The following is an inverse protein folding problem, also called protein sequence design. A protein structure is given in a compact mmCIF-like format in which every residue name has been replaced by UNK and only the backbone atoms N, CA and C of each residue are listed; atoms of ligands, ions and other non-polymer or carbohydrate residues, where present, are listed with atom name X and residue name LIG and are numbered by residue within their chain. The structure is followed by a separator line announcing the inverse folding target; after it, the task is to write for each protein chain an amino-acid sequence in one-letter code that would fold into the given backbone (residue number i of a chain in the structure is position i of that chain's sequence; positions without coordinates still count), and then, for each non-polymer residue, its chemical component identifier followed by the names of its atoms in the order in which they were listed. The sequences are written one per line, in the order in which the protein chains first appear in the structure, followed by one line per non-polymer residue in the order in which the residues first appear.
data_IF_815054850209
#
_entry.id   IF_815054850209
#
_cell.length_a   1.000
_cell.length_b   1.000
_cell.length_c   1.000
_cell.angle_alpha   90.00
_cell.angle_beta   90.00
_cell.angle_gamma   90.00
#
_symmetry.space_group_name_H-M   'P 1'
#
loop_
_entity.id
_entity.type
_entity.pdbx_description
1 polymer ?
#
# COMPACT_ATOMS: atom_id res chain seq x y z
N UNK A 1 15.02 35.52 -53.37
CA UNK A 1 15.62 36.45 -53.26
C UNK A 1 15.69 37.66 -51.96
N UNK A 2 16.82 37.09 -51.05
CA UNK A 2 17.06 38.14 -49.63
C UNK A 2 15.45 37.78 -48.53
N UNK A 3 15.89 36.69 -47.61
CA UNK A 3 16.44 37.11 -46.31
C UNK A 3 16.46 38.59 -45.11
N UNK A 4 15.56 37.82 -44.37
CA UNK A 4 16.00 38.69 -43.16
C UNK A 4 15.28 37.87 -42.16
N UNK A 5 16.22 37.55 -41.36
CA UNK A 5 15.85 36.97 -40.19
C UNK A 5 15.89 37.54 -38.97
N UNK A 6 14.84 37.28 -38.13
CA UNK A 6 14.61 38.01 -36.63
C UNK A 6 14.52 36.92 -35.16
N UNK A 7 15.93 36.92 -34.95
CA UNK A 7 15.94 36.50 -33.74
C UNK A 7 15.07 36.69 -32.45
N UNK A 8 14.65 35.27 -31.62
CA UNK A 8 13.71 35.00 -30.87
C UNK A 8 15.00 35.43 -29.72
N UNK A 9 14.42 36.62 -29.03
CA UNK A 9 15.14 37.16 -27.48
C UNK A 9 13.69 36.33 -26.30
N UNK A 10 14.41 35.30 -25.28
CA UNK A 10 13.40 35.05 -24.17
C UNK A 10 13.95 35.35 -23.44
N UNK A 11 12.83 36.33 -23.13
CA UNK A 11 12.78 37.49 -21.87
C UNK A 11 12.67 36.68 -20.18
N UNK A 12 13.34 36.75 -19.82
CA UNK A 12 12.84 36.21 -18.24
C UNK A 12 12.34 37.52 -17.43
N UNK A 13 11.20 36.54 -17.03
CA UNK A 13 9.91 37.46 -16.07
C UNK A 13 10.23 37.02 -15.13
N UNK A 14 11.25 37.91 -13.73
CA UNK A 14 11.17 37.94 -12.81
C UNK A 14 9.76 38.11 -11.88
N UNK A 15 9.41 37.37 -11.14
CA UNK A 15 8.01 37.36 -10.73
C UNK A 15 8.57 37.99 -9.12
N UNK A 16 7.66 38.74 -9.04
CA UNK A 16 7.22 39.93 -7.51
C UNK A 16 7.52 39.23 -6.53
N UNK A 17 8.27 39.28 -5.52
CA UNK A 17 8.42 38.27 -4.06
C UNK A 17 7.00 39.83 -3.50
N UNK A 18 6.20 38.93 -2.35
CA UNK A 18 5.08 39.70 -2.00
C UNK A 18 5.70 39.65 -0.37
N UNK A 19 5.69 40.81 0.13
CA UNK A 19 5.80 41.41 1.63
C UNK A 19 5.76 40.47 2.74
N UNK A 20 6.89 40.14 3.76
CA UNK A 20 6.52 39.78 4.48
C UNK A 20 7.58 40.96 5.60
N UNK A 21 6.66 41.50 6.53
CA UNK A 21 7.67 42.33 7.37
C UNK A 21 8.19 41.77 8.87
N UNK A 22 9.35 42.48 8.33
CA UNK A 22 10.60 42.18 9.27
C UNK A 22 10.41 42.81 10.79
N UNK A 23 10.23 41.82 12.04
CA UNK A 23 10.25 42.11 13.32
C UNK A 23 11.90 42.15 13.80
N UNK A 24 12.40 43.28 13.74
CA UNK A 24 13.63 43.05 14.56
C UNK A 24 14.29 43.03 15.79
N UNK A 25 15.28 41.97 16.03
CA UNK A 25 15.38 41.82 17.67
C UNK A 25 17.03 41.94 17.86
N UNK A 26 17.13 42.64 18.38
CA UNK A 26 19.10 43.05 18.18
C UNK A 26 19.78 42.23 18.99
N UNK A 27 21.18 41.67 18.48
CA UNK A 27 22.07 41.15 19.25
C UNK A 27 23.56 41.09 18.10
N UNK A 28 24.48 42.24 18.71
CA UNK A 28 25.93 42.56 18.21
C UNK A 28 26.71 40.51 17.47
N UNK A 29 26.79 40.56 16.24
CA UNK A 29 28.04 39.72 16.13
C UNK A 29 28.35 40.48 14.52
N UNK A 30 29.45 40.97 14.88
CA UNK A 30 30.15 41.70 13.54
C UNK A 30 30.87 40.71 12.89
N UNK A 31 30.66 40.01 12.10
CA UNK A 31 31.07 38.23 11.51
C UNK A 31 30.80 37.44 10.82
N UNK A 32 29.19 37.15 11.10
CA UNK A 32 28.35 35.97 10.23
C UNK A 32 27.96 36.57 9.00
N UNK A 33 27.92 35.72 8.19
CA UNK A 33 27.48 35.95 6.81
C UNK A 33 26.07 36.28 6.89
N UNK A 34 25.35 37.31 5.96
CA UNK A 34 23.82 37.52 6.13
C UNK A 34 22.96 36.34 5.76
N UNK A 35 22.01 35.86 6.30
CA UNK A 35 21.34 34.78 6.22
C UNK A 35 20.51 35.00 4.73
N UNK A 36 19.46 33.54 4.46
CA UNK A 36 18.36 34.12 3.47
C UNK A 36 17.22 34.82 3.84
N UNK A 37 16.73 35.91 2.96
CA UNK A 37 16.56 37.22 3.65
C UNK A 37 16.65 38.20 4.48
N UNK A 38 17.82 38.37 4.84
CA UNK A 38 19.00 39.58 5.04
C UNK A 38 19.18 40.22 4.28
N UNK A 39 19.40 41.72 4.46
CA UNK A 39 19.67 42.71 3.37
C UNK A 39 21.25 42.31 3.23
N UNK A 40 21.83 42.05 1.59
CA UNK A 40 23.21 41.64 1.71
C UNK A 40 23.35 40.03 1.41
N UNK A 41 22.48 39.27 1.22
CA UNK A 41 22.40 37.81 1.22
C UNK A 41 22.58 38.10 -0.17
N UNK A 42 23.34 36.95 -0.98
CA UNK A 42 23.67 36.54 -2.04
C UNK A 42 23.47 35.03 -1.97
N UNK A 43 22.16 34.73 -3.23
CA UNK A 43 22.33 33.62 -3.06
C UNK A 43 23.63 32.69 -3.64
N UNK A 44 23.80 31.34 -3.34
CA UNK A 44 24.87 30.88 -3.80
C UNK A 44 24.54 29.98 -5.45
N UNK A 45 25.53 30.22 -6.20
CA UNK A 45 24.89 29.55 -7.52
C UNK A 45 25.93 28.21 -7.65
N UNK A 46 24.43 27.52 -7.57
CA UNK A 46 24.72 26.25 -8.00
C UNK A 46 26.14 25.61 -8.95
N UNK A 47 26.72 24.72 -9.18
CA UNK A 47 27.47 24.16 -9.87
C UNK A 47 26.44 22.78 -10.44
N UNK A 48 26.35 22.89 -11.65
CA UNK A 48 25.55 21.48 -12.31
C UNK A 48 26.63 20.27 -12.75
N UNK A 49 26.21 19.36 -12.29
CA UNK A 49 26.68 17.55 -12.27
C UNK A 49 26.13 16.84 -13.30
N UNK A 50 26.71 15.83 -13.99
CA UNK A 50 26.18 15.17 -14.99
C UNK A 50 25.67 14.02 -13.96
N UNK A 51 24.86 13.38 -14.72
CA UNK A 51 23.79 12.24 -14.44
C UNK A 51 24.08 11.32 -15.09
N UNK A 52 24.79 10.31 -15.25
CA UNK A 52 25.74 9.47 -15.90
C UNK A 52 25.04 7.84 -16.12
N UNK A 53 23.73 7.72 -14.97
CA UNK A 53 23.22 6.41 -14.80
C UNK A 53 22.89 6.48 -13.39
N UNK A 54 22.06 5.01 -13.45
CA UNK A 54 21.28 5.15 -11.63
C UNK A 54 21.56 4.04 -11.71
N UNK A 55 21.51 3.74 -9.89
CA UNK A 55 21.44 5.00 -9.02
C UNK A 55 22.37 6.39 -9.16
N UNK A 56 21.83 6.99 -9.02
CA UNK A 56 22.65 8.70 -8.99
C UNK A 56 23.95 8.85 -8.02
N UNK A 57 24.92 8.42 -8.56
CA UNK A 57 26.32 8.39 -7.70
C UNK A 57 27.22 9.69 -8.35
N UNK A 58 27.56 10.76 -7.54
CA UNK A 58 28.15 11.76 -7.52
C UNK A 58 29.49 11.84 -7.56
N UNK A 59 30.58 12.26 -7.57
CA UNK A 59 31.35 12.84 -6.86
C UNK A 59 31.58 14.08 -6.28
N UNK A 60 32.09 13.82 -4.86
CA UNK A 60 32.02 14.52 -3.66
C UNK A 60 32.88 14.94 -3.01
N UNK A 61 33.07 15.26 -1.89
CA UNK A 61 33.41 16.05 -0.75
C UNK A 61 32.54 16.17 0.24
N UNK A 62 32.94 16.07 1.67
CA UNK A 62 32.40 16.37 2.97
C UNK A 62 31.75 18.01 2.51
N UNK A 63 32.51 19.16 2.12
CA UNK A 63 32.77 20.74 1.81
C UNK A 63 31.08 20.64 1.03
N UNK A 64 30.56 19.29 -0.15
CA UNK A 64 29.50 19.77 -0.97
C UNK A 64 28.41 19.01 -0.14
N UNK A 65 27.24 19.54 -0.49
CA UNK A 65 25.66 18.80 -0.86
C UNK A 65 25.21 19.25 -2.03
N UNK A 66 24.16 18.60 -2.53
CA UNK A 66 23.59 17.79 -3.88
C UNK A 66 22.02 17.81 -3.37
N UNK A 67 21.23 18.73 -4.62
CA UNK A 67 20.20 18.38 -4.47
C UNK A 67 19.91 18.02 -6.06
N UNK A 68 19.18 16.38 -5.33
CA UNK A 68 18.31 16.09 -6.88
C UNK A 68 17.26 16.53 -7.46
N UNK A 69 16.76 16.76 -8.43
CA UNK A 69 15.47 17.29 -9.16
C UNK A 69 15.35 16.09 -9.90
N UNK A 70 13.70 15.82 -10.28
CA UNK A 70 13.32 14.76 -11.15
C UNK A 70 12.80 15.49 -12.31
N UNK A 71 12.29 15.05 -13.30
CA UNK A 71 11.67 15.30 -14.56
C UNK A 71 10.07 14.68 -14.55
N UNK A 72 9.22 14.89 -13.86
CA UNK A 72 7.61 14.34 -13.95
C UNK A 72 6.54 14.70 -14.88
N UNK A 73 5.75 13.66 -15.39
CA UNK A 73 4.56 14.58 -15.67
C UNK A 73 3.51 15.59 -15.32
N UNK A 74 3.49 16.20 -16.31
CA UNK A 74 2.29 17.76 -15.29
C UNK A 74 1.05 17.48 -16.04
N UNK A 75 0.91 16.71 -17.23
CA UNK A 75 -0.11 16.74 -18.41
C UNK A 75 0.54 15.64 -19.64
N UNK A 76 -1.17 15.82 -20.32
CA UNK A 76 -0.99 14.63 -20.95
C UNK A 76 0.81 15.01 -22.41
N UNK A 77 1.41 16.51 -22.39
CA UNK A 77 2.40 16.74 -23.04
C UNK A 77 3.27 17.50 -22.39
N UNK A 78 2.99 17.62 -21.03
CA UNK A 78 3.33 18.33 -20.03
C UNK A 78 4.25 17.64 -18.79
N UNK A 79 5.80 18.37 -18.77
CA UNK A 79 6.59 17.73 -17.48
C UNK A 79 6.63 19.11 -16.56
N UNK A 80 7.26 18.58 -15.42
CA UNK A 80 7.50 19.65 -14.08
C UNK A 80 8.77 19.03 -13.65
N UNK A 81 9.87 19.84 -13.78
CA UNK A 81 10.88 19.08 -12.87
C UNK A 81 10.50 19.76 -11.07
N UNK A 82 10.81 18.86 -10.00
CA UNK A 82 10.79 19.08 -8.81
C UNK A 82 11.96 18.36 -8.29
N UNK A 83 12.18 19.42 -7.17
CA UNK A 83 13.42 18.33 -6.05
C UNK A 83 12.74 17.40 -5.42
N UNK A 84 13.84 16.53 -5.37
CA UNK A 84 13.16 14.67 -4.38
C UNK A 84 14.21 14.62 -3.38
N UNK A 85 15.27 15.17 -3.45
CA UNK A 85 16.32 14.67 -2.26
C UNK A 85 17.42 16.04 -2.25
N UNK A 86 17.48 16.86 -0.64
CA UNK A 86 19.17 17.22 -0.23
C UNK A 86 19.74 16.40 0.10
N UNK A 87 20.92 16.25 -0.41
CA UNK A 87 22.02 15.28 0.43
C UNK A 87 23.25 15.74 0.67
N UNK A 88 24.15 15.53 2.07
CA UNK A 88 25.08 15.72 2.18
C UNK A 88 26.25 14.67 1.36
N UNK A 89 27.28 15.90 1.03
CA UNK A 89 28.39 14.84 0.09
C UNK A 89 29.08 14.19 0.65
N UNK A 90 29.98 12.93 0.75
CA UNK A 90 30.78 12.50 1.52
C UNK A 90 31.85 12.41 0.86
N UNK A 91 32.95 11.79 1.20
CA UNK A 91 34.18 11.42 0.97
C UNK A 91 34.75 10.71 -0.09
N UNK A 92 34.68 11.45 -1.82
CA UNK A 92 34.99 10.51 -2.58
C UNK A 92 33.61 10.52 -3.58
N UNK A 93 32.45 9.94 -3.29
CA UNK A 93 31.18 9.92 -3.77
C UNK A 93 30.24 9.76 -2.79
N UNK A 94 29.11 10.50 -3.13
CA UNK A 94 27.93 10.39 -3.19
C UNK A 94 26.97 9.81 -3.36
N UNK A 95 25.92 8.93 -2.99
CA UNK A 95 24.58 8.35 -3.51
C UNK A 95 23.46 9.47 -3.26
N UNK A 96 22.98 9.83 -4.64
CA UNK A 96 21.35 10.76 -4.10
C UNK A 96 20.49 9.89 -3.86
N UNK A 97 19.38 10.09 -3.42
CA UNK A 97 18.28 9.10 -2.84
C UNK A 97 16.97 9.94 -3.61
N UNK A 98 16.48 9.18 -4.28
CA UNK A 98 15.00 9.32 -4.69
C UNK A 98 13.91 8.42 -4.07
N UNK A 99 13.19 8.73 -3.11
CA UNK A 99 12.02 7.73 -2.03
C UNK A 99 11.22 7.14 -3.12
N UNK A 100 11.10 7.30 -3.80
CA UNK A 100 10.24 6.74 -5.03
C UNK A 100 10.72 5.81 -5.98
N UNK A 101 10.09 5.02 -7.15
CA UNK A 101 10.86 4.14 -8.13
C UNK A 101 11.81 5.00 -8.98
N UNK A 102 12.82 4.47 -9.11
CA UNK A 102 14.09 5.66 -9.72
C UNK A 102 13.53 5.35 -11.55
N UNK A 103 13.66 7.16 -11.76
CA UNK A 103 13.90 7.80 -13.29
C UNK A 103 14.80 7.02 -14.10
N UNK A 104 14.41 7.11 -15.51
CA UNK A 104 15.94 6.85 -16.38
C UNK A 104 17.05 8.06 -15.92
N UNK A 105 18.28 8.15 -16.02
CA UNK A 105 18.89 8.88 -16.03
C UNK A 105 18.90 10.25 -16.31
N UNK A 106 18.16 11.00 -18.12
CA UNK A 106 18.30 11.46 -18.49
C UNK A 106 16.76 12.34 -18.05
N UNK A 107 16.02 11.77 -16.79
CA UNK A 107 14.88 12.73 -16.11
C UNK A 107 15.55 13.36 -14.81
N UNK A 108 16.61 13.06 -14.39
CA UNK A 108 17.23 13.73 -13.75
C UNK A 108 18.06 14.67 -13.63
N UNK A 109 18.48 15.67 -12.60
CA UNK A 109 19.31 16.88 -12.80
C UNK A 109 19.83 16.99 -11.72
N UNK A 110 20.97 16.85 -11.30
CA UNK A 110 21.56 17.35 -9.82
C UNK A 110 22.50 18.34 -10.16
N UNK A 111 22.54 19.34 -8.80
CA UNK A 111 23.27 20.50 -8.70
C UNK A 111 23.56 20.74 -7.04
N UNK A 112 25.09 21.09 -7.35
CA UNK A 112 26.14 20.81 -6.18
C UNK A 112 26.35 22.42 -5.97
N UNK A 113 26.36 22.33 -4.44
CA UNK A 113 26.35 23.66 -3.39
C UNK A 113 27.41 23.46 -2.63
N UNK A 114 28.02 24.58 -2.15
CA UNK A 114 29.10 24.69 -0.87
C UNK A 114 28.36 24.84 0.50
N UNK A 115 28.78 23.39 1.68
CA UNK A 115 28.00 23.92 2.68
C UNK A 115 28.20 25.59 3.62
N UNK A 116 29.18 25.40 3.94
CA UNK A 116 30.39 26.73 3.25
C UNK A 116 29.00 28.30 3.09
N UNK A 117 28.53 27.77 2.17
CA UNK A 117 27.71 29.00 1.51
C UNK A 117 26.43 28.35 1.05
N UNK A 118 25.61 28.22 1.81
CA UNK A 118 24.20 26.85 1.64
C UNK A 118 23.31 28.01 1.39
N UNK A 119 22.24 27.71 0.23
CA UNK A 119 21.37 28.09 -0.91
C UNK A 119 19.98 28.00 0.40
N UNK A 120 19.21 28.60 -0.11
CA UNK A 120 17.58 28.26 0.27
C UNK A 120 16.72 28.32 -0.63
N UNK A 121 16.43 26.83 -0.71
CA UNK A 121 15.90 25.79 -1.83
C UNK A 121 14.57 26.36 -1.59
N UNK A 122 13.95 26.29 -0.79
CA UNK A 122 12.19 26.57 -1.00
C UNK A 122 11.60 27.59 -0.36
N UNK A 123 12.97 28.28 -0.19
CA UNK A 123 12.53 30.12 -0.23
C UNK A 123 11.99 30.46 1.27
N UNK A 124 12.41 29.52 2.27
CA UNK A 124 11.50 29.90 3.40
C UNK A 124 12.32 30.95 4.74
N UNK A 125 13.50 31.21 4.39
CA UNK A 125 14.68 32.30 5.08
C UNK A 125 15.03 31.04 6.20
N UNK A 126 15.64 30.13 5.68
CA UNK A 126 16.43 28.81 6.25
C UNK A 126 17.15 28.24 5.39
N UNK A 127 18.43 28.46 5.49
CA UNK A 127 19.73 27.91 4.71
C UNK A 127 18.95 26.48 4.66
N UNK A 128 19.21 25.43 3.40
CA UNK A 128 19.06 24.20 3.62
C UNK A 128 20.05 23.74 4.24
N UNK A 129 21.68 23.61 4.62
CA UNK A 129 21.59 23.24 6.06
C UNK A 129 21.99 23.01 6.96
N UNK A 130 21.80 24.13 7.33
CA UNK A 130 20.62 24.65 8.91
C UNK A 130 19.49 23.53 8.96
N UNK A 131 18.40 23.57 8.35
CA UNK A 131 17.08 22.75 8.10
C UNK A 131 17.63 21.30 7.93
N UNK A 132 18.54 20.72 7.05
CA UNK A 132 19.38 19.05 6.97
C UNK A 132 19.76 18.76 8.62
N UNK A 133 20.24 20.02 9.20
CA UNK A 133 20.78 20.01 10.64
C UNK A 133 19.74 19.56 11.68
N UNK A 134 18.98 20.38 11.12
CA UNK A 134 17.02 20.32 11.90
C UNK A 134 15.98 19.59 11.57
N UNK A 135 16.72 18.59 10.90
CA UNK A 135 15.33 17.90 10.05
C UNK A 135 14.08 17.34 11.72
N UNK A 136 12.83 17.71 11.07
CA UNK A 136 11.75 17.22 11.66
C UNK A 136 11.22 18.56 12.47
N UNK A 137 11.97 19.47 13.16
CA UNK A 137 11.79 20.73 12.64
C UNK A 137 11.33 21.31 11.44
N UNK A 138 12.40 21.39 10.65
CA UNK A 138 12.35 21.77 9.49
C UNK A 138 12.82 20.78 8.05
N UNK A 139 12.71 21.23 7.03
CA UNK A 139 13.02 20.53 5.35
C UNK A 139 13.30 21.14 4.32
N UNK A 140 14.62 21.45 3.89
CA UNK A 140 15.03 21.62 2.63
C UNK A 140 14.19 21.93 1.28
N UNK A 141 12.95 21.00 1.48
CA UNK A 141 12.15 20.93 0.40
C UNK A 141 10.98 21.56 0.37
N UNK A 142 10.38 22.04 1.83
CA UNK A 142 9.31 21.98 2.25
C UNK A 142 9.22 23.37 2.79
N UNK A 143 8.50 24.32 2.59
CA UNK A 143 8.73 25.81 3.37
C UNK A 143 7.48 26.02 4.31
N UNK A 144 6.95 24.93 4.95
CA UNK A 144 6.29 24.67 6.02
C UNK A 144 6.53 25.36 6.78
N UNK A 145 6.02 26.42 7.79
CA UNK A 145 6.78 26.83 9.12
C UNK A 145 6.80 25.59 9.75
N UNK A 146 7.67 25.93 10.58
CA UNK A 146 8.25 24.86 12.10
C UNK A 146 6.66 24.94 12.80
N UNK A 147 6.26 23.42 13.23
CA UNK A 147 4.72 23.39 13.80
C UNK A 147 5.97 22.60 15.07
N UNK A 148 5.09 22.77 16.33
CA UNK A 148 5.32 21.88 17.49
C UNK A 148 4.69 20.80 16.80
N UNK A 149 5.41 19.32 17.52
CA UNK A 149 4.87 17.88 17.39
C UNK A 149 3.25 17.90 17.90
N UNK A 150 2.83 18.14 18.99
CA UNK A 150 1.68 18.38 19.30
C UNK A 150 0.65 19.24 18.38
N UNK A 151 1.05 19.73 17.45
CA UNK A 151 0.17 20.08 16.58
C UNK A 151 0.50 19.50 15.06
N UNK A 152 1.49 19.09 14.59
CA UNK A 152 1.85 18.18 13.71
C UNK A 152 3.43 18.33 13.44
N UNK A 153 3.52 18.02 12.10
CA UNK A 153 4.93 18.22 11.73
C UNK A 153 4.93 18.79 9.99
N UNK A 154 5.86 19.34 9.50
CA UNK A 154 6.39 19.43 8.23
C UNK A 154 6.96 18.32 7.40
N UNK A 155 7.75 17.08 7.83
CA UNK A 155 8.26 15.72 7.55
C UNK A 155 7.65 14.65 8.46
N UNK A 156 7.86 13.40 7.54
CA UNK A 156 7.84 11.95 8.71
C UNK A 156 9.02 11.39 8.16
N UNK A 157 10.12 11.84 8.84
CA UNK A 157 11.50 11.08 9.41
C UNK A 157 11.69 9.53 9.64
N UNK A 158 10.43 9.01 10.21
CA UNK A 158 10.81 8.11 10.56
C UNK A 158 9.56 7.03 11.29
N UNK A 159 9.26 6.17 11.46
CA UNK A 159 7.71 5.78 11.98
C UNK A 159 7.65 6.07 12.66
N UNK A 160 8.61 5.94 14.18
CA UNK A 160 8.13 7.16 15.35
C UNK A 160 6.91 8.01 15.42
N UNK A 161 7.87 9.16 14.44
CA UNK A 161 7.17 10.63 14.09
C UNK A 161 5.74 10.05 13.38
N UNK A 162 5.68 9.16 12.31
CA UNK A 162 4.25 8.91 11.78
C UNK A 162 3.61 8.76 12.94
N UNK A 163 3.85 7.19 13.78
CA UNK A 163 3.16 7.07 15.12
C UNK A 163 3.13 7.61 16.04
N UNK A 164 3.65 8.55 16.56
CA UNK A 164 3.01 10.19 16.84
C UNK A 164 2.14 10.89 16.48
N UNK A 165 1.99 11.29 15.09
CA UNK A 165 0.89 12.06 14.50
C UNK A 165 -0.44 11.15 14.09
N UNK A 166 -0.42 9.36 14.10
CA UNK A 166 -1.53 8.82 13.84
C UNK A 166 -1.98 9.30 14.56
N UNK A 167 -3.59 8.84 13.85
CA UNK A 167 -5.03 8.57 15.15
C UNK A 167 -4.88 7.51 15.76
N UNK A 168 -5.11 7.65 17.36
CA UNK A 168 -4.85 6.34 18.59
C UNK A 168 -6.28 5.98 19.14
N UNK A 169 -7.48 6.34 18.18
CA UNK A 169 -8.50 5.86 18.55
C UNK A 169 -9.52 4.47 18.39
N UNK A 170 -10.72 4.49 18.26
CA UNK A 170 -11.63 2.82 17.99
C UNK A 170 -11.25 2.53 16.52
N UNK A 171 -10.44 3.08 15.73
CA UNK A 171 -10.56 3.12 13.86
C UNK A 171 -9.73 1.98 13.87
N UNK A 172 -9.80 0.72 13.11
CA UNK A 172 -8.95 -0.54 13.04
C UNK A 172 -7.85 -0.22 12.49
N UNK A 173 -7.93 0.84 11.83
CA UNK A 173 -6.71 0.95 11.21
C UNK A 173 -5.68 2.43 11.61
N UNK A 174 -4.55 2.44 11.97
CA UNK A 174 -4.21 3.83 12.05
C UNK A 174 -3.75 4.47 10.44
N UNK A 175 -3.71 6.29 11.02
CA UNK A 175 -3.67 7.24 9.90
C UNK A 175 -3.12 8.43 10.38
N UNK A 176 -2.46 9.10 9.30
CA UNK A 176 -2.00 10.44 9.78
C UNK A 176 -3.16 11.21 9.03
N UNK A 177 -3.33 12.41 8.97
CA UNK A 177 -3.73 13.59 8.00
C UNK A 177 -3.02 14.58 7.82
N UNK A 178 -2.63 14.70 6.24
CA UNK A 178 -2.07 15.49 5.65
C UNK A 178 -2.57 16.87 4.86
N UNK A 179 -2.09 18.22 4.30
CA UNK A 179 -2.82 19.13 3.83
C UNK A 179 -1.29 19.44 2.97
N UNK A 180 -2.08 19.85 1.85
CA UNK A 180 -1.06 20.44 0.83
C UNK A 180 -1.16 21.64 0.63
N UNK A 181 -0.65 22.97 0.83
CA UNK A 181 -0.97 24.14 0.56
C UNK A 181 -0.30 24.66 -0.76
N UNK A 182 -1.04 25.57 -1.71
CA UNK A 182 -0.49 26.21 -2.65
C UNK A 182 -0.30 25.23 -3.80
N UNK A 183 -0.64 24.16 -3.92
CA UNK A 183 -0.24 23.05 -5.10
C UNK A 183 0.11 23.86 -6.42
N UNK A 184 -0.59 24.69 -6.93
CA UNK A 184 -0.42 24.95 -7.95
C UNK A 184 0.14 26.63 -8.63
N UNK A 185 0.38 27.38 -6.95
CA UNK A 185 1.11 28.58 -6.83
C UNK A 185 2.68 28.68 -6.85
N UNK A 186 3.37 27.67 -7.40
CA UNK A 186 4.60 27.35 -7.48
C UNK A 186 5.60 27.04 -6.55
N UNK A 187 4.95 27.28 -5.34
CA UNK A 187 5.64 26.79 -4.11
C UNK A 187 4.95 26.53 -2.85
N UNK A 188 4.34 25.43 -3.50
CA UNK A 188 3.35 24.21 -2.54
C UNK A 188 4.48 23.63 -1.21
N UNK A 189 3.75 23.61 0.13
CA UNK A 189 3.98 23.44 1.37
C UNK A 189 3.05 22.07 2.08
N UNK A 190 3.90 21.58 3.01
CA UNK A 190 3.22 20.26 3.55
C UNK A 190 2.87 20.13 4.82
N UNK A 191 1.87 19.91 5.27
CA UNK A 191 1.88 19.65 6.79
C UNK A 191 1.05 17.80 7.38
N UNK A 192 2.06 17.14 7.93
CA UNK A 192 1.15 16.11 8.75
C UNK A 192 1.29 16.40 9.69
N UNK A 193 -0.81 16.45 9.98
CA UNK A 193 -1.32 16.76 11.15
C UNK A 193 -1.04 15.65 12.77
N UNK A 194 -1.67 16.26 13.76
CA UNK A 194 -1.36 15.11 14.55
C UNK A 194 -3.33 15.06 14.88
N UNK A 195 -3.22 14.01 14.03
CA UNK A 195 -4.61 13.12 13.81
C UNK A 195 -5.43 13.23 15.48
N UNK A 196 -4.84 13.00 16.49
CA UNK A 196 -5.50 12.83 17.85
C UNK A 196 -5.96 13.92 18.89
N UNK A 197 -5.21 15.08 17.90
CA UNK A 197 -5.66 16.54 18.27
C UNK A 197 -6.33 17.23 17.49
N UNK A 198 -6.30 16.92 15.99
CA UNK A 198 -7.45 17.88 14.89
C UNK A 198 -7.94 16.81 14.21
N UNK A 199 -8.99 15.93 14.61
CA UNK A 199 -9.73 15.05 14.03
C UNK A 199 -10.16 15.88 12.57
N UNK A 200 -10.59 17.43 12.56
CA UNK A 200 -10.97 17.51 10.73
C UNK A 200 -9.87 18.25 10.34
N UNK A 201 -9.71 18.05 9.20
CA UNK A 201 -8.42 19.31 8.12
C UNK A 201 -8.68 20.95 8.27
N UNK A 202 -9.96 21.04 8.29
CA UNK A 202 -10.40 22.52 8.83
C UNK A 202 -9.88 23.02 9.95
N UNK A 203 -10.18 22.46 10.78
CA UNK A 203 -9.72 22.67 12.17
C UNK A 203 -8.33 22.98 12.52
N UNK A 204 -7.13 22.61 11.81
CA UNK A 204 -5.92 22.33 11.26
C UNK A 204 -5.80 23.28 10.49
N UNK A 205 -6.25 23.98 9.46
CA UNK A 205 -6.25 24.76 8.23
C UNK A 205 -6.66 26.47 9.05
N UNK A 206 -7.89 26.31 9.84
CA UNK A 206 -8.57 27.84 10.64
C UNK A 206 -6.82 28.17 11.16
N UNK A 207 -6.25 27.18 12.06
CA UNK A 207 -5.04 27.93 13.12
C UNK A 207 -3.83 27.85 11.91
N UNK A 208 -3.48 27.22 11.19
CA UNK A 208 -1.98 27.22 10.59
C UNK A 208 -2.12 27.72 9.22
N UNK A 209 -3.14 28.09 8.25
CA UNK A 209 -2.91 28.74 7.12
C UNK A 209 -4.42 29.73 6.92
N UNK A 210 -4.93 30.11 7.60
CA UNK A 210 -5.99 31.11 7.56
C UNK A 210 -5.24 32.84 7.83
N UNK A 211 -5.40 33.81 6.64
CA UNK A 211 -6.56 33.42 5.54
C UNK A 211 -5.64 33.10 4.32
N UNK A 212 -6.06 31.61 3.31
CA UNK A 212 -6.06 31.02 2.49
C UNK A 212 -5.23 32.20 1.58
N UNK A 213 -4.27 31.94 0.55
CA UNK A 213 -3.89 32.40 -0.36
C UNK A 213 -4.92 32.91 -1.52
N UNK A 214 -5.39 33.89 -2.08
CA UNK A 214 -6.22 33.81 -2.98
C UNK A 214 -5.56 33.44 -4.22
N UNK A 215 -6.37 32.55 -4.41
CA UNK A 215 -6.25 31.66 -5.84
C UNK A 215 -5.09 30.57 -5.91
N UNK A 216 -5.07 30.35 -4.68
CA UNK A 216 -4.11 29.35 -4.28
C UNK A 216 -5.13 27.29 -3.89
N UNK A 217 -4.90 26.73 -4.57
CA UNK A 217 -4.99 24.95 -4.37
C UNK A 217 -5.04 24.26 -2.79
N UNK A 218 -5.56 24.02 -2.49
CA UNK A 218 -5.35 23.73 -1.13
C UNK A 218 -5.89 22.14 -1.31
N UNK A 219 -5.21 20.97 -1.37
CA UNK A 219 -5.51 19.63 -1.23
C UNK A 219 -5.14 19.20 0.16
N UNK A 220 -6.13 18.12 0.84
CA UNK A 220 -5.47 17.66 1.83
C UNK A 220 -6.40 15.63 1.54
N UNK A 221 -5.85 14.57 2.65
CA UNK A 221 -5.96 13.80 2.48
C UNK A 221 -5.54 13.32 3.88
N UNK A 222 -5.69 11.78 3.97
CA UNK A 222 -5.23 10.45 4.91
C UNK A 222 -4.32 9.75 4.32
N UNK A 223 -3.15 9.52 5.19
CA UNK A 223 -1.70 8.81 4.96
C UNK A 223 -2.00 7.54 6.07
N UNK A 224 -1.92 6.14 5.26
CA UNK A 224 -2.18 5.35 5.92
C UNK A 224 -0.91 3.92 5.78
N UNK A 225 -0.44 3.26 6.76
CA UNK A 225 0.60 2.47 6.69
C UNK A 225 0.07 0.73 6.83
N UNK A 226 -0.23 -0.25 5.97
CA UNK A 226 0.36 -1.14 5.73
C UNK A 226 0.70 -1.86 5.44
N UNK A 227 1.50 -2.86 7.24
CA UNK A 227 2.53 -3.54 7.16
C UNK A 227 2.68 -4.75 6.32
N UNK A 228 1.65 -5.40 5.99
CA UNK A 228 0.97 -6.70 5.08
C UNK A 228 1.44 -6.29 3.74
N UNK A 229 0.86 -5.25 3.13
CA UNK A 229 1.01 -4.63 1.73
C UNK A 229 2.16 -5.68 1.21
N UNK A 230 2.25 -5.64 -0.18
CA UNK A 230 3.49 -5.56 -1.01
C UNK A 230 3.62 -4.46 -1.84
N UNK A 231 5.05 -3.94 -1.60
CA UNK A 231 5.07 -2.59 -2.61
C UNK A 231 5.52 -3.26 -3.85
N UNK A 232 5.54 -2.28 -5.01
CA UNK A 232 5.81 -2.48 -6.55
C UNK A 232 7.58 -3.03 -6.45
N UNK A 233 8.45 -3.04 -5.68
CA UNK A 233 9.86 -3.54 -5.34
C UNK A 233 9.84 -5.00 -4.86
N UNK A 234 8.97 -4.93 -4.36
CA UNK A 234 8.49 -7.05 -3.91
C UNK A 234 9.19 -6.76 -2.58
N UNK A 235 9.10 -5.36 -1.32
CA UNK A 235 9.17 -5.39 -0.08
C UNK A 235 7.67 -5.12 0.47
N UNK A 236 7.77 -6.01 2.05
CA UNK A 236 6.68 -5.75 2.38
C UNK A 236 6.32 -4.17 3.36
N UNK A 237 5.08 -3.77 3.36
CA UNK A 237 4.64 -2.97 3.71
C UNK A 237 4.85 -1.28 2.93
N UNK A 238 3.61 -1.43 3.16
CA UNK A 238 3.02 -0.14 2.04
C UNK A 238 2.61 1.60 2.80
N UNK A 239 3.16 2.46 2.47
CA UNK A 239 2.49 3.69 2.96
C UNK A 239 1.32 3.77 1.70
N UNK A 240 0.57 4.44 1.95
CA UNK A 240 -0.69 4.64 0.99
C UNK A 240 -1.54 6.22 1.63
N UNK A 241 -1.59 6.75 0.82
CA UNK A 241 -2.80 7.92 0.38
C UNK A 241 -3.48 7.96 -0.28
N UNK A 242 -4.92 8.83 0.37
CA UNK A 242 -6.24 8.74 0.09
C UNK A 242 -6.51 10.64 -0.17
N UNK A 243 -6.62 11.23 -1.19
CA UNK A 243 -7.47 12.30 -1.40
C UNK A 243 -8.71 12.49 -1.13
N UNK A 244 -9.67 13.13 -0.22
CA UNK A 244 -10.41 13.62 0.46
C UNK A 244 -11.73 14.48 -0.71
N UNK A 245 -10.93 14.63 -1.70
CA UNK A 245 -11.77 15.45 -2.50
C UNK A 245 -10.75 15.03 -3.81
N UNK A 246 -11.92 15.07 -5.07
CA UNK A 246 -11.79 14.54 -6.37
C UNK A 246 -10.35 15.34 -6.86
N UNK A 247 -9.35 14.70 -7.57
CA UNK A 247 -8.15 14.94 -8.09
C UNK A 247 -8.01 15.06 -9.23
N UNK A 248 -7.26 15.12 -10.41
CA UNK A 248 -6.66 14.99 -11.61
C UNK A 248 -5.54 13.82 -11.66
N UNK A 249 -5.54 12.87 -11.94
CA UNK A 249 -3.57 12.54 -12.14
C UNK A 249 -2.98 13.16 -11.94
N UNK A 250 -2.72 14.41 -12.66
CA UNK A 250 -1.63 15.37 -12.36
C UNK A 250 -1.37 15.76 -10.89
N UNK A 251 -2.55 15.90 -10.45
CA UNK A 251 -2.60 16.21 -9.24
C UNK A 251 -2.42 15.56 -8.20
N UNK A 252 -2.60 14.15 -8.58
CA UNK A 252 -2.09 12.95 -7.65
C UNK A 252 -0.72 12.72 -7.84
N UNK A 253 0.30 12.56 -8.74
CA UNK A 253 1.30 12.38 -8.88
C UNK A 253 2.13 13.32 -8.18
N UNK A 254 2.06 15.07 -8.42
CA UNK A 254 2.37 15.61 -8.25
C UNK A 254 2.16 16.03 -6.18
N UNK A 255 1.16 15.67 -5.99
CA UNK A 255 1.37 14.93 -4.58
C UNK A 255 1.96 14.13 -3.74
N UNK A 256 1.95 13.07 -4.71
CA UNK A 256 3.04 11.77 -4.19
C UNK A 256 4.61 12.20 -3.98
N UNK A 257 5.06 13.26 -5.07
CA UNK A 257 6.16 13.14 -4.87
C UNK A 257 6.74 14.25 -4.23
N UNK A 258 5.52 15.40 -3.78
CA UNK A 258 5.63 16.04 -2.38
C UNK A 258 5.61 15.40 -0.86
N UNK A 259 4.78 14.43 -1.44
CA UNK A 259 4.94 13.37 -0.25
C UNK A 259 6.34 12.67 -0.11
N UNK A 260 6.39 12.39 -1.01
CA UNK A 260 7.68 11.52 -1.33
C UNK A 260 9.07 12.12 -0.43
N UNK A 261 8.93 13.69 -1.39
CA UNK A 261 9.90 14.49 -0.94
C UNK A 261 10.44 14.96 0.46
N UNK A 262 9.20 14.70 1.16
CA UNK A 262 8.55 15.11 3.03
C UNK A 262 8.79 13.93 3.90
N UNK A 263 8.74 12.58 3.11
CA UNK A 263 8.60 11.23 4.33
C UNK A 263 10.10 10.85 4.16
N UNK A 264 11.81 10.97 4.43
CA UNK A 264 12.58 9.98 4.15
C UNK A 264 12.17 8.73 5.07
N UNK A 265 11.32 8.27 5.91
CA UNK A 265 11.26 6.90 6.26
C UNK A 265 10.62 6.07 4.88
N UNK A 266 10.48 6.73 3.63
CA UNK A 266 9.82 5.85 2.70
C UNK A 266 11.23 4.99 2.15
N UNK A 267 10.65 3.68 1.20
CA UNK A 267 11.82 2.92 0.54
C UNK A 267 10.86 2.76 -0.38
N UNK A 268 11.12 3.39 -1.48
CA UNK A 268 10.20 3.09 -2.45
C UNK A 268 8.73 2.03 -2.60
N UNK A 269 7.72 2.52 -1.05
CA UNK A 269 6.59 2.05 -0.68
C UNK A 269 5.69 2.80 -0.60
N UNK A 270 5.52 3.92 -1.39
CA UNK A 270 4.65 4.82 -0.97
C UNK A 270 3.44 4.64 -2.54
N UNK A 271 2.06 4.07 -2.00
CA UNK A 271 1.32 4.02 -3.03
C UNK A 271 -0.12 5.37 -3.13
N UNK A 272 -0.65 5.44 -4.24
CA UNK A 272 -1.76 6.30 -4.30
C UNK A 272 -3.30 5.64 -4.26
N UNK A 273 -4.04 5.51 -3.42
CA UNK A 273 -5.39 4.88 -3.33
C UNK A 273 -6.03 6.23 -3.85
N UNK A 274 -6.60 5.91 -4.77
CA UNK A 274 -7.97 6.53 -5.28
C UNK A 274 -9.38 6.44 -4.95
N UNK A 275 -9.96 7.44 -4.19
CA UNK A 275 -11.69 7.22 -3.59
C UNK A 275 -12.72 6.78 -4.65
N UNK A 276 -12.10 7.81 -6.03
CA UNK A 276 -13.07 7.62 -6.93
C UNK A 276 -12.30 6.74 -8.41
N UNK A 277 -12.57 5.84 -8.70
CA UNK A 277 -11.79 5.45 -9.40
C UNK A 277 -11.88 5.98 -10.96
N UNK A 278 -10.92 6.18 -11.87
CA UNK A 278 -10.85 6.95 -13.16
C UNK A 278 -11.69 6.11 -14.08
N UNK A 279 -12.05 6.78 -14.81
CA UNK A 279 -13.14 6.04 -15.71
C UNK A 279 -11.86 5.32 -16.57
N UNK A 280 -12.19 4.08 -16.75
CA UNK A 280 -11.75 3.07 -17.30
C UNK A 280 -10.94 3.50 -19.06
N UNK A 281 -11.68 4.91 -20.13
CA UNK A 281 -11.29 5.24 -20.69
C UNK A 281 -10.74 6.51 -20.68
N UNK A 282 -10.70 6.97 -19.79
CA UNK A 282 -10.00 8.35 -19.35
C UNK A 282 -8.19 8.40 -19.16
N UNK A 283 -7.93 9.34 -20.03
CA UNK A 283 -6.12 10.07 -19.65
C UNK A 283 -5.67 9.47 -18.79
N UNK A 284 -6.33 9.39 -17.19
CA UNK A 284 -6.12 8.80 -16.18
C UNK A 284 -5.96 7.16 -15.66
N UNK A 285 -6.98 6.83 -16.47
CA UNK A 285 -6.55 5.09 -16.55
C UNK A 285 -5.98 4.69 -17.94
N UNK A 286 -5.42 5.38 -18.16
CA UNK A 286 -4.51 4.57 -19.22
C UNK A 286 -2.82 5.25 -19.16
N UNK A 287 -2.73 5.90 -17.67
CA UNK A 287 -1.65 6.54 -17.58
C UNK A 287 -0.69 4.83 -17.29
N UNK A 288 0.79 4.78 -17.52
CA UNK A 288 1.96 3.69 -17.38
C UNK A 288 2.97 4.47 -16.57
N UNK A 289 2.52 5.37 -15.41
CA UNK A 289 3.47 5.39 -14.56
C UNK A 289 4.06 5.25 -13.76
N UNK A 290 5.08 4.32 -13.52
CA UNK A 290 5.56 3.27 -12.25
C UNK A 290 6.10 4.05 -11.12
N UNK A 291 5.83 5.66 -11.30
CA UNK A 291 6.12 6.18 -9.80
C UNK A 291 4.78 6.58 -9.11
N UNK A 292 3.48 6.57 -9.51
CA UNK A 292 2.58 6.99 -9.11
C UNK A 292 2.01 5.48 -9.32
N UNK A 293 2.02 4.45 -8.11
CA UNK A 293 1.71 3.42 -7.68
C UNK A 293 0.04 2.93 -7.40
N UNK A 294 -1.04 2.73 -8.09
CA UNK A 294 -1.97 3.15 -7.97
C UNK A 294 -2.15 1.33 -7.00
N UNK A 295 -2.64 1.86 -5.50
CA UNK A 295 -3.24 0.35 -4.68
C UNK A 295 -5.03 0.16 -5.11
N UNK A 296 -4.96 -0.40 -5.25
CA UNK A 296 -6.69 -1.14 -5.02
C UNK A 296 -6.94 -1.55 -4.12
N UNK A 297 -8.10 -1.64 -3.87
CA UNK A 297 -8.78 -2.23 -2.62
C UNK A 297 -8.28 -3.77 -2.44
N UNK A 298 -8.45 -4.53 -3.40
CA UNK A 298 -7.93 -5.69 -3.66
C UNK A 298 -6.18 -6.07 -2.96
N UNK A 299 -5.77 -4.91 -3.06
CA UNK A 299 -3.97 -5.03 -3.10
C UNK A 299 -4.02 -4.43 -1.45
N UNK A 300 -4.89 -3.94 -0.76
CA UNK A 300 -4.51 -3.66 0.23
C UNK A 300 -5.22 -5.07 1.29
N UNK A 301 -5.75 -5.78 0.95
CA UNK A 301 -5.15 -7.39 1.26
C UNK A 301 -4.57 -8.39 1.22
N UNK A 302 -2.95 -7.92 0.47
CA UNK A 302 -2.06 -9.12 0.35
C UNK A 302 -1.36 -9.44 1.74
N UNK A 303 -0.81 -11.27 1.81
CA UNK A 303 0.53 -10.97 2.10
C UNK A 303 0.65 -11.60 3.51
N UNK A 304 -0.06 -11.88 4.34
CA UNK A 304 -0.71 -12.70 5.38
C UNK A 304 0.20 -14.48 5.30
N UNK A 305 1.69 -14.92 5.79
CA UNK A 305 2.29 -15.74 5.47
C UNK A 305 1.31 -16.95 5.75
N UNK A 306 0.11 -16.95 6.93
CA UNK A 306 -0.73 -18.27 7.29
C UNK A 306 -2.14 -17.78 7.80
N UNK A 307 -3.15 -17.98 7.10
CA UNK A 307 -4.35 -17.26 7.02
C UNK A 307 -5.24 -18.63 7.82
N UNK A 308 -5.53 -18.33 8.98
CA UNK A 308 -6.71 -19.89 9.96
C UNK A 308 -7.43 -19.17 9.67
N UNK A 309 -8.16 -20.12 8.49
CA UNK A 309 -9.76 -20.39 8.19
C UNK A 309 -10.50 -21.46 9.12
N UNK A 310 -10.27 -22.08 9.36
CA UNK A 310 -11.07 -23.18 10.35
C UNK A 310 -9.91 -23.84 11.05
N UNK A 311 -9.72 -24.19 12.64
CA UNK A 311 -9.02 -24.26 13.45
C UNK A 311 -9.32 -25.61 14.07
N UNK A 312 -9.06 -26.10 13.08
CA UNK A 312 -9.47 -27.91 13.62
C UNK A 312 -7.94 -28.59 13.53
N UNK A 313 -8.41 -30.13 13.77
CA UNK A 313 -7.36 -30.85 13.64
C UNK A 313 -7.88 -31.85 13.06
N UNK A 314 -6.94 -32.89 11.77
CA UNK A 314 -7.51 -33.91 10.43
C UNK A 314 -6.14 -34.73 10.71
N UNK A 315 -6.59 -35.68 10.22
CA UNK A 315 -5.53 -37.06 10.00
C UNK A 315 -5.84 -37.45 8.78
N UNK A 316 -4.92 -37.37 7.45
CA UNK A 316 -5.14 -37.92 6.46
C UNK A 316 -4.07 -38.23 5.50
N UNK A 317 -4.15 -38.28 3.93
CA UNK A 317 -3.41 -38.33 2.70
C UNK A 317 -2.60 -36.78 2.52
N UNK A 318 -1.23 -36.65 2.37
CA UNK A 318 -1.28 -34.82 2.19
C UNK A 318 -1.12 -35.67 0.70
N UNK A 319 -2.12 -34.83 -0.29
CA UNK A 319 -1.95 -34.81 -1.62
C UNK A 319 -1.90 -33.24 -2.27
N UNK A 320 -0.98 -33.19 -3.51
CA UNK A 320 -1.21 -32.29 -4.27
C UNK A 320 -2.34 -32.27 -5.61
N UNK A 321 -2.90 -31.16 -5.46
CA UNK A 321 -4.31 -31.17 -6.47
C UNK A 321 -3.95 -30.50 -7.87
N UNK A 322 -4.12 -31.22 -9.26
CA UNK A 322 -3.90 -30.61 -10.10
C UNK A 322 -5.18 -30.17 -10.63
N UNK A 323 -5.53 -29.74 -12.05
CA UNK A 323 -6.59 -29.32 -12.55
C UNK A 323 -7.67 -30.54 -13.35
N UNK A 324 -8.92 -30.19 -12.36
CA UNK A 324 -9.52 -32.12 -12.67
C UNK A 324 -9.44 -32.90 -11.68
N UNK A 325 -8.69 -32.80 -10.70
CA UNK A 325 -8.31 -33.58 -9.74
C UNK A 325 -9.52 -33.52 -8.87
N UNK A 326 -9.89 -34.61 -8.28
CA UNK A 326 -11.14 -34.83 -7.04
C UNK A 326 -10.62 -35.22 -6.00
N UNK A 327 -10.71 -34.56 -4.95
CA UNK A 327 -9.84 -35.16 -3.51
C UNK A 327 -10.84 -36.58 -2.92
N UNK A 328 -10.42 -37.11 -2.32
CA UNK A 328 -11.35 -38.27 -1.43
C UNK A 328 -11.20 -37.70 -0.35
N UNK A 329 -12.19 -38.25 0.41
CA UNK A 329 -12.39 -38.35 2.00
C UNK A 329 -11.75 -38.34 3.01
N UNK A 330 -10.51 -39.13 2.63
CA UNK A 330 -9.39 -39.36 3.28
C UNK A 330 -8.35 -38.49 2.94
N UNK A 331 -8.57 -37.61 2.11
CA UNK A 331 -7.18 -36.56 1.42
C UNK A 331 -7.60 -35.65 2.36
N UNK A 332 -5.83 -34.52 2.66
CA UNK A 332 -5.18 -33.28 2.48
C UNK A 332 -5.03 -32.64 1.54
N UNK A 333 -6.02 -31.92 1.13
CA UNK A 333 -5.68 -31.08 -0.44
C UNK A 333 -5.05 -30.13 -0.16
N UNK A 334 -3.78 -30.15 -1.06
CA UNK A 334 -3.52 -28.77 -1.10
C UNK A 334 -3.61 -28.19 -2.96
N UNK A 335 -4.18 -27.22 -2.91
CA UNK A 335 -4.65 -26.20 -3.90
C UNK A 335 -3.96 -25.29 -4.69
N UNK A 336 -3.68 -25.00 -6.12
CA UNK A 336 -2.67 -23.81 -6.28
C UNK A 336 -3.59 -22.87 -6.64
N UNK A 337 -5.33 -23.30 -6.48
CA UNK A 337 -5.86 -22.04 -7.88
C UNK A 337 -7.32 -22.59 -6.52
N UNK A 338 -8.32 -21.54 -6.49
CA UNK A 338 -9.32 -21.20 -5.78
C UNK A 338 -10.55 -22.96 -6.62
N UNK A 339 -10.78 -23.78 -5.86
CA UNK A 339 -11.38 -24.68 -6.27
C UNK A 339 -13.04 -24.19 -6.46
N UNK A 340 -13.61 -24.49 -7.13
CA UNK A 340 -15.14 -24.24 -7.39
C UNK A 340 -16.01 -24.34 -6.25
N UNK A 341 -15.60 -26.37 -6.12
CA UNK A 341 -16.42 -26.42 -4.77
C UNK A 341 -15.99 -27.37 -4.02
N UNK A 342 -15.63 -27.81 -2.67
CA UNK A 342 -14.95 -28.15 -1.80
C UNK A 342 -16.12 -29.78 -1.39
N UNK A 343 -15.46 -31.12 -2.06
CA UNK A 343 -16.13 -32.18 -2.05
C UNK A 343 -15.55 -32.20 -0.45
N UNK A 344 -16.33 -33.71 0.58
CA UNK A 344 -15.93 -34.07 1.30
C UNK A 344 -14.27 -34.32 1.58
N UNK A 345 -13.27 -33.74 2.58
CA UNK A 345 -12.08 -33.79 2.78
C UNK A 345 -11.67 -34.22 3.76
N UNK A 346 -10.17 -34.46 4.34
CA UNK A 346 -9.93 -34.80 5.72
C UNK A 346 -9.29 -33.12 6.39
N UNK A 347 -8.87 -32.33 5.41
CA UNK A 347 -8.82 -31.01 5.41
C UNK A 347 -7.98 -30.34 4.02
N UNK A 348 -7.75 -28.99 4.16
CA UNK A 348 -7.46 -28.30 3.25
C UNK A 348 -6.13 -27.51 3.23
N UNK A 349 -5.62 -26.77 2.28
CA UNK A 349 -4.53 -25.86 2.25
C UNK A 349 -4.94 -25.44 0.75
N UNK A 350 -4.17 -23.81 1.08
CA UNK A 350 -4.95 -23.28 -0.68
C UNK A 350 -3.35 -22.32 -0.63
N UNK A 351 -3.05 -21.94 -1.63
CA UNK A 351 -1.86 -21.68 -2.21
C UNK A 351 -2.04 -19.74 -2.60
N UNK A 352 -3.46 -19.39 -2.53
CA UNK A 352 -4.23 -18.34 -2.96
C UNK A 352 -4.99 -17.61 -1.84
N UNK A 353 -4.89 -16.21 -1.38
CA UNK A 353 -5.90 -16.39 -0.24
C UNK A 353 -7.06 -16.37 -0.49
N UNK A 354 -7.98 -16.89 0.52
CA UNK A 354 -9.33 -16.83 0.81
C UNK A 354 -9.72 -15.91 2.10
N UNK A 355 -11.03 -15.40 1.78
CA UNK A 355 -11.82 -14.63 2.94
C UNK A 355 -12.47 -15.65 4.03
N UNK A 356 -12.65 -15.60 5.18
CA UNK A 356 -13.28 -16.60 5.85
C UNK A 356 -14.87 -16.96 5.74
N UNK A 357 -15.29 -16.26 5.00
CA UNK A 357 -16.72 -16.70 4.70
C UNK A 357 -17.02 -17.36 3.58
N UNK A 358 -15.37 -17.53 2.87
CA UNK A 358 -15.97 -18.82 1.42
C UNK A 358 -16.48 -19.59 1.05
N UNK A 359 -17.55 -19.89 0.60
CA UNK A 359 -18.13 -21.33 0.32
C UNK A 359 -17.35 -22.37 1.18
N UNK A 360 -16.09 -22.61 0.50
CA UNK A 360 -14.95 -23.29 0.79
C UNK A 360 -14.86 -23.54 2.14
N UNK A 361 -14.54 -22.38 3.07
CA UNK A 361 -14.53 -22.44 4.25
C UNK A 361 -15.56 -22.83 5.08
N UNK A 362 -16.70 -21.95 4.37
CA UNK A 362 -18.19 -22.59 5.22
C UNK A 362 -18.51 -24.59 5.40
N UNK A 363 -18.09 -24.72 4.53
CA UNK A 363 -17.77 -26.54 4.10
C UNK A 363 -16.80 -26.57 5.08
N UNK A 364 -15.39 -26.54 5.08
CA UNK A 364 -14.53 -27.04 6.21
C UNK A 364 -14.95 -26.92 7.74
N UNK A 365 -15.90 -25.16 8.03
CA UNK A 365 -16.48 -25.47 9.44
C UNK A 365 -17.35 -26.39 9.62
N UNK A 366 -18.55 -26.61 8.79
CA UNK A 366 -19.38 -28.05 8.71
C UNK A 366 -18.74 -29.12 9.39
N UNK A 367 -18.15 -29.38 8.38
CA UNK A 367 -17.52 -30.95 8.00
C UNK A 367 -16.13 -30.91 9.68
N UNK A 368 -15.63 -29.88 10.52
CA UNK A 368 -14.92 -30.09 11.76
C UNK A 368 -13.34 -30.23 11.22
N UNK A 369 -13.21 -29.38 9.82
CA UNK A 369 -11.90 -30.06 9.11
C UNK A 369 -11.01 -29.23 9.08
N UNK A 370 -9.50 -29.23 9.56
CA UNK A 370 -8.77 -27.85 9.61
C UNK A 370 -8.87 -27.54 7.90
N UNK A 371 -8.38 -25.56 7.91
CA UNK A 371 -8.37 -24.97 7.01
C UNK A 371 -7.38 -24.01 7.04
N UNK A 372 -6.52 -23.86 5.94
CA UNK A 372 -5.75 -22.50 6.08
C UNK A 372 -5.12 -21.86 4.72
N UNK A 373 -4.85 -20.61 4.64
CA UNK A 373 -4.21 -20.04 3.65
C UNK A 373 -2.71 -20.44 3.79
N UNK A 374 -1.69 -21.28 3.05
CA UNK A 374 -0.16 -21.37 3.75
C UNK A 374 0.37 -20.60 1.96
N UNK A 375 1.19 -19.58 2.49
CA UNK A 375 1.75 -19.14 1.75
C UNK A 375 2.77 -20.08 1.19
N UNK A 376 3.59 -20.35 -0.61
CA UNK A 376 5.01 -20.94 -0.70
C UNK A 376 4.91 -22.09 -0.33
N UNK A 377 3.98 -22.99 0.17
CA UNK A 377 3.91 -24.11 0.75
C UNK A 377 4.69 -25.47 0.18
N UNK A 378 4.62 -25.08 -1.12
CA UNK A 378 4.94 -26.14 -2.11
C UNK A 378 6.75 -25.56 -2.64
N UNK A 379 7.12 -24.25 -1.84
CA UNK A 379 8.61 -24.02 -2.03
C UNK A 379 9.25 -24.72 -0.36
N UNK A 380 8.63 -25.40 0.32
CA UNK A 380 9.29 -25.30 1.58
C UNK A 380 9.48 -27.05 1.66
N UNK A 381 11.16 -27.39 1.53
CA UNK A 381 11.46 -28.81 1.08
C UNK A 381 10.79 -29.97 2.29
N UNK A 382 10.57 -29.57 3.68
CA UNK A 382 10.41 -30.39 4.34
C UNK A 382 8.68 -30.67 4.18
N UNK A 383 8.32 -29.40 3.76
CA UNK A 383 6.41 -30.05 3.55
C UNK A 383 6.01 -30.46 2.54
N UNK A 384 7.09 -30.90 1.37
CA UNK A 384 7.10 -31.50 0.15
C UNK A 384 7.14 -32.87 0.20
N UNK A 385 8.26 -33.25 1.49
CA UNK A 385 8.52 -34.30 1.74
C UNK A 385 7.77 -35.25 2.09
N UNK A 386 6.17 -34.48 2.55
CA UNK A 386 5.22 -35.45 3.24
C UNK A 386 4.43 -35.52 2.35
N UNK A 387 4.48 -34.74 0.79
CA UNK A 387 3.41 -35.31 -0.20
C UNK A 387 3.40 -36.53 -1.11
N UNK A 388 2.08 -37.00 -0.07
CA UNK A 388 2.24 -38.41 -0.70
C UNK A 388 2.24 -39.45 0.15
N UNK A 389 2.38 -38.94 1.74
CA UNK A 389 2.47 -39.91 2.72
C UNK A 389 1.08 -39.28 3.60
N UNK A 390 0.66 -39.69 4.70
CA UNK A 390 -0.20 -40.14 5.75
C UNK A 390 0.38 -38.85 6.52
N UNK A 391 -0.38 -37.61 7.08
CA UNK A 391 0.06 -36.96 7.85
C UNK A 391 -1.14 -36.19 9.23
N UNK A 392 -0.60 -35.85 10.23
CA UNK A 392 -1.57 -35.18 11.09
C UNK A 392 -1.67 -33.60 10.49
N UNK A 393 -2.18 -32.68 10.27
CA UNK A 393 -2.77 -31.37 10.03
C UNK A 393 -3.48 -31.06 10.70
N UNK A 394 -3.15 -29.97 11.46
CA UNK A 394 -3.55 -28.82 12.55
C UNK A 394 -3.50 -27.37 12.49
N UNK A 395 -4.50 -26.81 12.28
CA UNK A 395 -4.41 -25.43 12.37
C UNK A 395 -5.37 -24.32 13.97
N UNK A 396 -4.17 -23.70 14.43
CA UNK A 396 -4.80 -23.02 15.27
C UNK A 396 -4.39 -20.84 15.16
N UNK A 397 -4.65 -20.39 15.98
CA UNK A 397 -4.86 -19.30 15.69
C UNK A 397 -3.27 -18.23 15.65
N UNK A 398 -2.48 -19.70 15.90
CA UNK A 398 -1.12 -18.76 15.87
C UNK A 398 -0.37 -19.38 15.22
N UNK A 399 -0.78 -20.31 14.19
CA UNK A 399 0.03 -21.30 13.25
C UNK A 399 -0.79 -22.39 12.75
N UNK A 400 0.20 -23.37 11.85
CA UNK A 400 -0.09 -24.98 11.38
C UNK A 400 1.10 -25.96 12.18
N UNK A 401 0.29 -27.03 12.26
CA UNK A 401 1.31 -28.28 12.14
C UNK A 401 1.50 -29.07 11.34
N UNK A 402 2.39 -29.58 10.53
CA UNK A 402 1.85 -30.69 9.58
C UNK A 402 3.15 -31.25 9.94
N UNK A 403 3.03 -32.83 9.96
CA UNK A 403 4.20 -33.91 10.54
C UNK A 403 3.34 -35.18 9.68
N UNK A 404 4.00 -35.98 9.47
CA UNK A 404 4.00 -37.41 8.89
C UNK A 404 3.02 -38.27 10.29
N UNK A 405 2.31 -39.42 9.97
CA UNK A 405 1.11 -39.71 10.86
C UNK A 405 1.74 -41.32 10.72
N UNK A 406 1.81 -41.84 11.28
CA UNK A 406 1.40 -43.23 11.72
C UNK A 406 -0.39 -43.57 10.93
N UNK A 407 -0.13 -45.05 10.56
CA UNK A 407 -1.28 -45.85 9.80
C UNK A 407 -2.42 -45.53 11.33
N UNK A 408 -2.06 -46.23 12.13
CA UNK A 408 -2.19 -46.22 13.69
C UNK A 408 -3.41 -45.07 14.25
N UNK A 409 -2.84 -44.07 14.00
CA UNK A 409 -3.13 -42.73 14.15
C UNK A 409 -4.17 -42.46 13.29
N UNK A 410 -4.17 -42.38 11.81
CA UNK A 410 -5.27 -42.31 11.33
C UNK A 410 -6.40 -43.03 11.15
N UNK A 411 -6.36 -44.20 11.60
CA UNK A 411 -7.45 -45.51 11.56
C UNK A 411 -8.04 -45.27 12.90
N UNK A 412 -7.19 -44.67 14.11
CA UNK A 412 -8.42 -44.03 15.64
C UNK A 412 -9.09 -43.12 15.12
N UNK A 413 -8.66 -42.12 14.34
CA UNK A 413 -9.11 -41.44 14.23
C UNK A 413 -10.88 -41.00 13.53
N UNK A 414 -10.17 -41.82 12.06
CA UNK A 414 -11.55 -42.25 11.46
C UNK A 414 -12.42 -43.00 12.15
N UNK A 415 -12.17 -44.32 12.88
CA UNK A 415 -13.06 -44.50 13.79
C UNK A 415 -14.00 -44.28 14.69
N UNK A 416 -13.06 -43.35 15.32
CA UNK A 416 -13.78 -42.20 16.28
C UNK A 416 -14.90 -41.03 15.82
N UNK A 417 -14.79 -41.06 14.96
CA UNK A 417 -15.45 -39.78 13.87
C UNK A 417 -17.19 -40.75 13.36
N UNK A 418 -17.10 -42.13 13.65
CA UNK A 418 -18.30 -43.18 13.20
C UNK A 418 -19.33 -42.38 14.66
N UNK A 419 -20.65 -42.43 14.22
CA UNK A 419 -21.69 -42.58 14.97
C UNK A 419 -21.58 -43.92 16.21
N UNK A 420 -21.53 -43.48 17.39
CA UNK A 420 -21.64 -44.54 18.05
C UNK A 420 -22.95 -45.63 18.59
N UNK A 421 -24.22 -45.17 17.82
CA UNK A 421 -25.46 -45.36 17.85
C UNK A 421 -25.56 -46.47 16.14
N UNK A 422 -26.28 -47.07 16.40
CA UNK A 422 -26.35 -47.63 14.85
C UNK A 422 -27.64 -46.73 14.34
N UNK A 423 -27.53 -46.40 13.50
CA UNK A 423 -28.79 -45.81 12.65
C UNK A 423 -29.62 -46.65 11.38
N UNK A 424 -30.76 -46.87 11.95
CA UNK A 424 -31.33 -47.50 10.96
C UNK A 424 -32.90 -46.75 10.33
N UNK A 425 -32.50 -46.05 9.04
CA UNK A 425 -33.23 -45.47 8.45
C UNK A 425 -35.14 -46.38 8.12
N UNK A 426 -36.02 -45.22 8.64
CA UNK A 426 -37.15 -46.07 8.71
C UNK A 426 -37.71 -46.31 7.03
N UNK A 427 -38.14 -47.60 6.63
CA UNK A 427 -38.90 -47.93 5.40
C UNK A 427 -40.13 -48.60 5.23
N UNK A 428 -40.98 -48.30 4.12
CA UNK A 428 -41.98 -48.68 4.28
C UNK A 428 -42.03 -49.71 2.77
N UNK A 429 -41.57 -50.97 3.29
CA UNK A 429 -41.78 -51.94 2.43
C UNK A 429 -43.25 -52.80 1.62
N UNK A 430 -43.80 -52.18 2.53
CA UNK A 430 -45.46 -52.49 1.70
C UNK A 430 -45.56 -52.27 0.55
N UNK A 431 -45.00 -51.47 -0.24
CA UNK A 431 -45.61 -50.10 -1.37
C UNK A 431 -44.36 -51.32 -3.05
N UNK A 432 -45.32 -52.20 -3.32
CA UNK A 432 -45.14 -52.63 -4.24
C UNK A 432 -44.94 -53.02 -5.67
N UNK A 433 -45.59 -51.95 -6.08
CA UNK A 433 -46.07 -51.49 -7.39
C UNK A 433 -45.20 -49.92 -8.23
N UNK A 434 -45.01 -50.37 -9.11
CA UNK A 434 -44.61 -49.05 -9.66
C UNK A 434 -45.23 -48.36 -9.84
N UNK A 435 -45.03 -47.22 -9.27
CA UNK A 435 -45.95 -45.99 -9.15
C UNK A 435 -45.09 -44.22 -9.98
N UNK A 436 -46.10 -43.69 -10.62
CA UNK A 436 -45.62 -42.87 -11.18
C UNK A 436 -45.29 -41.43 -10.97
N UNK A 437 -44.30 -41.09 -11.50
CA UNK A 437 -43.14 -39.76 -10.61
C UNK A 437 -44.14 -38.41 -10.18
N UNK A 438 -45.45 -38.72 -11.08
CA UNK A 438 -46.59 -37.44 -10.91
C UNK A 438 -47.28 -37.74 -9.22
N UNK A 439 -47.49 -39.02 -9.31
CA UNK A 439 -48.32 -39.83 -8.15
C UNK A 439 -47.51 -40.06 -6.58
N UNK A 440 -46.53 -39.70 -6.78
CA UNK A 440 -45.33 -39.42 -5.43
C UNK A 440 -45.64 -38.46 -5.12
N UNK A 441 -45.65 -38.17 -3.49
CA UNK A 441 -45.43 -36.71 -2.41
C UNK A 441 -43.91 -37.15 -1.81
N UNK A 442 -43.85 -35.74 -1.17
CA UNK A 442 -42.86 -35.94 -0.29
C UNK A 442 -42.79 -36.64 0.72
N UNK A 443 -44.48 -37.15 1.17
CA UNK A 443 -44.64 -38.29 2.39
C UNK A 443 -44.10 -39.21 1.88
N UNK A 444 -44.11 -40.10 1.03
CA UNK A 444 -43.82 -41.33 0.67
C UNK A 444 -42.31 -41.66 0.63
N UNK A 445 -41.63 -40.55 1.49
CA UNK A 445 -40.25 -40.91 1.30
C UNK A 445 -39.49 -41.79 1.67
N UNK A 446 -40.43 -42.43 3.09
CA UNK A 446 -39.92 -43.81 3.42
C UNK A 446 -40.28 -45.08 2.92
N UNK A 447 -41.18 -45.33 1.29
CA UNK A 447 -41.47 -46.33 0.54
C UNK A 447 -40.38 -45.75 -0.66
N UNK A 448 -40.30 -44.77 -1.05
CA UNK A 448 -39.26 -44.98 -2.58
C UNK A 448 -38.35 -43.95 -2.34
N UNK A 449 -37.96 -43.42 -0.90
CA UNK A 449 -36.34 -42.77 -0.88
C UNK A 449 -36.81 -41.29 -0.99
N UNK A 450 -36.58 -40.25 -0.19
CA UNK A 450 -36.08 -39.42 0.09
C UNK A 450 -35.61 -38.53 -1.53
N UNK A 451 -34.43 -38.69 -2.52
CA UNK A 451 -34.60 -38.73 -4.01
C UNK A 451 -35.49 -38.81 -4.98
N UNK A 452 -36.21 -39.41 -4.62
CA UNK A 452 -37.54 -40.07 -5.56
C UNK A 452 -38.48 -38.49 -5.28
N UNK A 453 -38.82 -39.12 -3.72
CA UNK A 453 -40.04 -38.17 -3.47
C UNK A 453 -39.84 -36.71 -4.09
N UNK A 454 -38.33 -36.17 -3.83
CA UNK A 454 -37.81 -34.74 -3.54
C UNK A 454 -38.31 -34.45 -5.13
N UNK A 455 -38.08 -35.47 -6.36
CA UNK A 455 -37.84 -34.91 -7.96
C UNK A 455 -39.40 -35.27 -7.98
N UNK A 456 -39.92 -35.84 -7.52
CA UNK A 456 -41.69 -35.89 -7.86
C UNK A 456 -42.04 -34.67 -7.25
N UNK A 457 -42.13 -33.69 -6.11
CA UNK A 457 -42.38 -32.50 -5.69
C UNK A 457 -41.99 -31.70 -6.96
N UNK A 458 -40.72 -32.04 -7.22
CA UNK A 458 -40.03 -30.77 -8.31
C UNK A 458 -40.77 -30.66 -9.36
N UNK A 459 -41.19 -32.05 -10.22
CA UNK A 459 -41.70 -32.10 -11.06
C UNK A 459 -43.37 -31.68 -11.24
N UNK A 460 -44.09 -31.42 -10.14
CA UNK A 460 -45.40 -30.21 -9.66
C UNK A 460 -44.88 -28.97 -10.22
N UNK A 461 -43.65 -28.07 -9.93
CA UNK A 461 -43.30 -27.01 -9.99
C UNK A 461 -43.52 -26.81 -11.89
N UNK A 462 -44.34 -25.92 -11.76
CA UNK A 462 -43.87 -24.94 -13.15
C UNK A 462 -42.91 -23.98 -13.31
N UNK A 463 -41.73 -24.65 -13.30
CA UNK A 463 -40.64 -24.24 -13.76
C UNK A 463 -40.04 -23.80 -15.14
N UNK A 464 -40.02 -21.97 -15.54
CA UNK A 464 -39.77 -21.76 -16.73
C UNK A 464 -38.58 -22.93 -17.32
#
# INVERSE_FOLDING_TARGET
MLRLALTLAALLALHALSPYQSVAGAGDDAGSTPGPCEDGYTAPTPVAVAVTGVPVVVTSTTNDYFVLYATIPAGPDATREVPVSVTRGEAGTTTLTDRLQPLSADKYRVEKYQVASPGDLDGDCVDDITELDGLGAYHPLNPGKKIGVGEGSVVVDSEETFKTLAYKGRAPYNFIKFMIFDLDGGNPYVYFVNTNKYLAHDTFADKWHNPPRAGSTTVYGEMEYSPNVVASDGSLGVYHFTLLRGSTYWQAHHVNELLAATMPVLENNLAYRPRIKPQANSPEAQHSDDRLVILEDEDLHPDVAFVPLNQAEGYGLLRLMEDGDEPRPIDIAIYKSLPNDLPRVAGTITTIPQTPLSHVNLRAIQNSVPNAFIRDVLKDETLNALIGKHVYYAVTGEGYTLREATKKEVDDHHAAARPTETQTPERDLTVTKITALSDVSFDDWDAFGVKAANMAELSKLSLP
#
